data_IF_075465242049
#
_entry.id   IF_075465242049
#
_cell.length_a   1.000
_cell.length_b   1.000
_cell.length_c   1.000
_cell.angle_alpha   90.00
_cell.angle_beta   90.00
_cell.angle_gamma   90.00
#
_symmetry.space_group_name_H-M   'P 1'
#
loop_
_entity.id
_entity.type
_entity.pdbx_description
1 polymer ?
#
# COMPACT_ATOMS: atom_id res chain seq x y z
N UNK A 1 9.89 -8.32 35.19
CA UNK A 1 9.41 -7.42 34.49
C UNK A 1 7.88 -7.63 33.95
N UNK A 2 7.32 -6.32 34.08
CA UNK A 2 5.69 -6.55 33.94
C UNK A 2 5.03 -6.94 32.88
N UNK A 3 4.51 -7.85 32.86
CA UNK A 3 3.70 -7.86 31.91
C UNK A 3 2.45 -7.18 31.09
N UNK A 4 2.88 -7.05 29.99
CA UNK A 4 2.01 -5.88 29.19
C UNK A 4 0.49 -6.59 28.73
N UNK A 5 -0.52 -6.24 29.57
CA UNK A 5 -1.76 -7.01 29.18
C UNK A 5 -2.83 -6.05 29.26
N UNK A 6 -3.91 -6.31 28.11
CA UNK A 6 -5.43 -5.60 28.40
C UNK A 6 -6.26 -7.14 28.88
N UNK A 7 -7.11 -6.89 30.00
CA UNK A 7 -8.08 -8.11 30.01
C UNK A 7 -6.59 -9.79 29.77
N UNK A 8 -7.41 -10.44 29.01
CA UNK A 8 -6.76 -11.79 28.79
C UNK A 8 -5.34 -11.53 27.87
N UNK A 9 -5.49 -10.63 27.31
CA UNK A 9 -4.47 -9.97 26.03
C UNK A 9 -3.14 -9.79 25.99
N UNK A 10 -2.06 -10.52 25.98
CA UNK A 10 -0.77 -10.14 26.44
C UNK A 10 -0.20 -9.72 24.99
N UNK A 11 0.49 -8.79 25.23
CA UNK A 11 1.33 -8.17 24.33
C UNK A 11 3.05 -8.07 24.70
N UNK A 12 3.62 -8.43 23.39
CA UNK A 12 4.84 -9.01 23.14
C UNK A 12 5.84 -7.72 23.29
N UNK A 13 5.34 -6.35 23.14
CA UNK A 13 6.30 -5.60 23.46
C UNK A 13 5.40 -4.40 23.62
N UNK A 14 5.84 -2.99 24.78
CA UNK A 14 5.25 -1.74 24.70
C UNK A 14 4.78 -1.20 23.75
N UNK A 15 4.96 -1.48 22.51
CA UNK A 15 4.39 -0.34 21.46
C UNK A 15 3.32 -1.39 21.02
N UNK A 16 3.12 -2.48 20.91
CA UNK A 16 2.24 -3.04 20.84
C UNK A 16 1.18 -3.41 21.73
N UNK A 17 1.37 -2.90 23.53
CA UNK A 17 0.55 -2.65 23.86
C UNK A 17 -0.43 -0.88 24.05
N UNK A 18 0.62 -0.34 23.57
CA UNK A 18 0.02 1.40 22.68
C UNK A 18 -0.89 1.33 22.36
N UNK A 19 -0.37 0.37 21.08
CA UNK A 19 -1.33 0.03 19.86
C UNK A 19 -2.53 -0.72 20.35
N UNK A 20 -2.67 -1.46 21.41
CA UNK A 20 -3.93 -1.72 22.00
C UNK A 20 -4.46 -1.13 22.54
N UNK A 21 -3.77 -0.10 23.73
CA UNK A 21 -4.75 0.82 24.23
C UNK A 21 -5.61 1.63 23.41
N UNK A 22 -4.85 2.07 22.02
CA UNK A 22 -5.79 2.80 21.28
C UNK A 22 -7.20 2.20 20.51
N UNK A 23 -7.04 1.10 19.95
CA UNK A 23 -7.36 0.00 19.89
C UNK A 23 -8.28 0.05 20.65
N UNK A 24 -8.50 -0.64 21.86
CA UNK A 24 -9.57 -0.50 23.18
C UNK A 24 -10.75 0.66 22.94
N UNK A 25 -10.13 1.71 23.02
CA UNK A 25 -10.73 3.39 22.62
C UNK A 25 -11.44 3.14 21.73
N UNK A 26 -11.23 2.67 20.28
CA UNK A 26 -11.97 2.62 19.41
C UNK A 26 -12.94 1.25 19.62
N UNK A 27 -12.69 -0.07 19.93
CA UNK A 27 -13.52 -0.91 20.14
C UNK A 27 -14.39 -0.19 21.31
N UNK A 28 -14.00 0.30 22.43
CA UNK A 28 -15.04 1.15 23.30
C UNK A 28 -16.15 1.91 22.61
N UNK A 29 -15.44 2.59 21.75
CA UNK A 29 -16.70 4.28 20.90
C UNK A 29 -17.33 3.37 20.17
N UNK A 30 -16.78 2.08 19.51
CA UNK A 30 -17.34 1.45 18.20
C UNK A 30 -18.80 0.64 19.09
N UNK A 31 -18.63 0.30 20.14
CA UNK A 31 -19.36 -1.17 20.96
C UNK A 31 -20.52 0.05 21.68
N UNK A 32 -19.93 0.88 21.85
CA UNK A 32 -21.07 2.15 22.91
C UNK A 32 -22.72 1.99 21.60
N UNK A 33 -23.62 1.53 23.04
CA UNK A 33 -24.68 1.06 23.44
C UNK A 33 -25.41 0.19 22.44
N UNK A 34 -24.50 -0.61 21.78
CA UNK A 34 -24.61 -2.31 21.51
C UNK A 34 -24.82 -2.99 22.33
N UNK A 35 -25.94 -4.25 22.19
CA UNK A 35 -25.21 -5.30 22.32
C UNK A 35 -25.11 -6.59 21.96
N UNK A 36 -23.23 -6.44 21.54
CA UNK A 36 -22.66 -7.39 21.03
C UNK A 36 -22.88 -9.02 21.58
N UNK A 37 -23.60 -9.59 22.32
CA UNK A 37 -23.95 -10.71 22.52
C UNK A 37 -25.62 -10.63 21.41
N UNK A 38 -25.90 -9.91 20.70
CA UNK A 38 -26.74 -9.92 19.34
C UNK A 38 -26.40 -10.22 18.40
N UNK A 39 -26.67 -11.44 18.04
CA UNK A 39 -26.26 -11.86 16.63
C UNK A 39 -26.45 -10.91 15.70
N UNK A 40 -27.36 -9.78 15.63
CA UNK A 40 -27.79 -8.70 14.46
C UNK A 40 -26.64 -7.80 14.63
N UNK A 41 -26.99 -7.13 15.97
CA UNK A 41 -25.92 -6.24 16.04
C UNK A 41 -24.21 -6.59 15.81
N UNK A 42 -23.96 -7.48 16.42
CA UNK A 42 -22.98 -8.15 15.77
C UNK A 42 -22.18 -8.54 14.51
N UNK A 43 -23.66 -8.92 13.63
CA UNK A 43 -23.06 -8.87 12.35
C UNK A 43 -23.40 -7.47 11.62
N UNK A 44 -24.13 -6.74 12.09
CA UNK A 44 -24.13 -5.02 11.40
C UNK A 44 -22.81 -4.22 11.96
N UNK A 45 -22.21 -4.48 12.71
CA UNK A 45 -20.97 -3.87 13.40
C UNK A 45 -19.81 -4.86 12.44
N UNK A 46 -19.71 -6.10 11.96
CA UNK A 46 -18.65 -6.47 11.38
C UNK A 46 -18.97 -6.17 10.08
N UNK A 47 -19.79 -6.58 8.90
CA UNK A 47 -19.86 -5.68 8.19
C UNK A 47 -19.18 -4.41 7.76
N UNK A 48 -19.67 -3.60 8.77
CA UNK A 48 -18.89 -2.03 8.68
C UNK A 48 -17.63 -2.27 8.98
N UNK A 49 -17.45 -3.01 9.80
CA UNK A 49 -15.79 -3.01 10.16
C UNK A 49 -14.97 -3.64 8.58
N UNK A 50 -15.60 -4.38 7.96
CA UNK A 50 -15.27 -4.87 6.67
C UNK A 50 -14.84 -3.82 5.89
N UNK A 51 -15.43 -2.65 5.55
CA UNK A 51 -15.02 -1.73 4.88
C UNK A 51 -14.02 -0.56 5.21
N UNK A 52 -13.32 -1.02 6.86
CA UNK A 52 -12.13 -0.64 7.22
C UNK A 52 -11.31 -1.30 8.03
N UNK A 53 -10.59 -2.31 7.21
CA UNK A 53 -9.70 -3.53 7.19
C UNK A 53 -8.35 -2.50 8.30
N UNK A 54 -8.16 -1.52 8.47
CA UNK A 54 -7.16 -0.79 9.15
C UNK A 54 -7.29 -0.11 10.35
N UNK A 55 -8.83 -0.15 10.51
CA UNK A 55 -9.23 0.78 11.91
C UNK A 55 -8.32 -0.18 13.12
N UNK A 56 -7.81 -1.23 12.51
CA UNK A 56 -7.43 -1.75 14.27
C UNK A 56 -6.13 -1.95 14.09
N UNK A 57 -4.73 -2.11 14.89
CA UNK A 57 -3.41 -1.87 14.62
C UNK A 57 -3.06 -3.09 15.26
N UNK A 58 -3.39 -3.11 16.30
CA UNK A 58 -3.04 -4.75 17.76
C UNK A 58 -4.24 -6.05 17.50
N UNK A 59 -3.29 -6.85 18.00
CA UNK A 59 -3.75 -8.25 18.80
C UNK A 59 -5.23 -8.07 19.14
N UNK A 60 -5.67 -7.54 20.19
CA UNK A 60 -6.96 -6.94 20.78
C UNK A 60 -7.88 -6.32 19.52
N UNK A 61 -7.17 -5.59 18.56
CA UNK A 61 -8.24 -4.90 17.46
C UNK A 61 -8.57 -6.34 16.65
N UNK A 62 -7.68 -7.35 16.25
CA UNK A 62 -7.97 -8.29 15.54
C UNK A 62 -8.97 -9.06 15.89
N UNK A 63 -8.56 -9.48 17.33
CA UNK A 63 -9.12 -10.83 18.21
C UNK A 63 -11.05 -9.98 18.15
N UNK A 64 -10.81 -8.74 18.24
CA UNK A 64 -12.21 -8.35 18.60
C UNK A 64 -13.28 -8.25 17.05
N UNK A 65 -12.31 -8.52 16.22
CA UNK A 65 -13.11 -8.72 14.58
C UNK A 65 -13.06 -9.83 14.31
N UNK A 66 -12.69 -10.91 14.86
CA UNK A 66 -12.72 -12.24 15.04
C UNK A 66 -13.54 -13.02 15.77
N UNK A 67 -14.17 -12.36 17.06
CA UNK A 67 -15.20 -12.14 17.81
C UNK A 67 -16.51 -11.49 17.31
N UNK A 68 -16.22 -10.56 16.72
CA UNK A 68 -17.65 -10.46 15.93
C UNK A 68 -18.07 -10.84 14.51
N UNK A 69 -16.92 -11.66 13.64
CA UNK A 69 -17.18 -12.72 13.41
C UNK A 69 -17.97 -14.00 13.38
N UNK A 70 -17.43 -14.55 14.42
CA UNK A 70 -17.98 -15.82 14.79
C UNK A 70 -19.22 -15.39 15.40
N UNK A 71 -19.64 -14.53 16.33
CA UNK A 71 -21.15 -14.19 16.52
C UNK A 71 -21.84 -13.70 15.56
N UNK A 72 -21.50 -13.04 14.31
CA UNK A 72 -22.06 -13.06 12.97
C UNK A 72 -22.43 -14.30 12.22
N UNK A 73 -21.80 -15.25 12.14
CA UNK A 73 -21.73 -16.80 11.94
C UNK A 73 -22.26 -17.72 12.72
N UNK A 74 -23.27 -17.14 14.26
CA UNK A 74 -23.56 -17.99 14.80
C UNK A 74 -22.62 -19.51 15.86
N UNK A 75 -21.50 -18.91 15.72
CA UNK A 75 -20.18 -19.56 16.11
C UNK A 75 -19.52 -19.38 17.63
N UNK A 76 -19.50 -20.20 18.23
CA UNK A 76 -18.98 -20.47 19.46
C UNK A 76 -18.03 -19.68 19.75
N UNK A 77 -17.21 -18.45 20.07
CA UNK A 77 -15.92 -17.70 20.43
C UNK A 77 -14.86 -18.61 20.67
N UNK A 78 -13.73 -18.98 20.87
CA UNK A 78 -12.62 -19.73 21.74
C UNK A 78 -12.71 -19.27 22.98
N UNK A 79 -12.73 -17.54 23.10
CA UNK A 79 -12.47 -16.99 24.14
C UNK A 79 -14.40 -16.63 25.29
N UNK A 80 -15.22 -17.21 24.55
CA UNK A 80 -16.82 -16.91 25.51
C UNK A 80 -16.62 -15.70 24.99
N UNK A 81 -17.25 -14.45 26.00
CA UNK A 81 -18.06 -13.57 25.17
C UNK A 81 -16.36 -12.44 25.14
N UNK A 82 -16.58 -11.49 24.85
CA UNK A 82 -15.67 -10.83 24.49
C UNK A 82 -15.52 -9.71 26.19
N UNK A 83 -13.96 -9.64 26.65
CA UNK A 83 -13.82 -9.07 28.04
C UNK A 83 -15.11 -7.82 27.76
N UNK A 84 -16.26 -7.85 29.31
CA UNK A 84 -16.71 -6.31 29.02
C UNK A 84 -15.86 -5.32 29.53
N UNK A 85 -14.66 -5.65 30.11
CA UNK A 85 -13.65 -4.15 30.63
C UNK A 85 -13.29 -3.53 29.26
N UNK A 86 -13.21 -4.60 28.60
CA UNK A 86 -12.78 -3.98 26.47
C UNK A 86 -13.95 -3.02 26.03
N UNK A 87 -15.16 -3.36 26.38
CA UNK A 87 -16.34 -3.32 25.86
C UNK A 87 -17.02 -2.39 26.25
N UNK A 88 -16.84 -1.45 27.64
CA UNK A 88 -17.14 -0.45 28.21
C UNK A 88 -16.05 0.40 29.14
N UNK A 89 -16.10 1.71 29.01
CA UNK A 89 -15.22 2.14 30.03
C UNK A 89 -16.18 2.64 31.64
N UNK A 90 -16.06 2.17 32.27
CA UNK A 90 -16.90 1.79 33.85
C UNK A 90 -17.06 3.00 34.51
N UNK A 91 -17.13 4.13 33.60
CA UNK A 91 -17.83 5.34 34.59
C UNK A 91 -19.33 6.15 33.62
N UNK A 92 -19.98 5.01 32.35
CA UNK A 92 -20.85 5.62 31.73
C UNK A 92 -21.90 4.45 31.70
N UNK A 93 -22.02 3.31 32.78
CA UNK A 93 -22.87 2.17 32.73
C UNK A 93 -24.36 2.71 33.35
N UNK A 94 -24.09 3.70 34.11
CA UNK A 94 -25.08 4.17 35.11
C UNK A 94 -26.18 4.77 34.63
N UNK A 95 -25.62 5.89 33.54
CA UNK A 95 -26.63 7.28 32.76
C UNK A 95 -27.16 6.38 31.62
N UNK A 96 -26.42 5.49 30.94
CA UNK A 96 -27.21 5.17 29.47
C UNK A 96 -28.32 3.95 29.22
N UNK A 97 -28.62 3.33 30.55
CA UNK A 97 -29.42 2.66 30.29
C UNK A 97 -31.26 3.50 30.37
N UNK A 98 -31.40 4.39 31.04
CA UNK A 98 -32.02 5.52 30.51
C UNK A 98 -32.20 5.78 29.36
N UNK A 99 -31.11 6.10 28.87
CA UNK A 99 -31.37 6.94 27.50
C UNK A 99 -31.92 6.24 26.16
N UNK A 100 -31.34 4.94 26.23
CA UNK A 100 -31.63 3.65 25.13
C UNK A 100 -33.01 3.37 24.95
N UNK A 101 -33.92 3.79 26.27
CA UNK A 101 -34.97 2.84 25.94
C UNK A 101 -35.66 3.68 25.38
N UNK A 102 -35.28 5.35 25.51
CA UNK A 102 -36.15 6.32 24.51
C UNK A 102 -36.38 6.67 23.07
N UNK A 103 -34.84 5.82 22.56
CA UNK A 103 -34.05 5.84 21.07
C UNK A 103 -34.59 4.92 20.06
N UNK A 104 -35.47 3.97 20.46
CA UNK A 104 -36.26 3.13 19.57
C UNK A 104 -37.08 2.97 19.37
N UNK A 105 -37.17 4.61 18.61
CA UNK A 105 -38.88 4.80 17.88
C UNK A 105 -38.71 5.82 16.32
N UNK A 106 -37.92 5.77 16.05
CA UNK A 106 -38.04 6.72 14.75
C UNK A 106 -36.56 6.57 13.87
N UNK A 107 -37.49 6.39 12.11
CA UNK A 107 -36.58 6.75 11.21
C UNK A 107 -35.37 7.86 11.25
N UNK A 108 -35.23 8.41 12.04
CA UNK A 108 -34.28 9.42 12.28
C UNK A 108 -32.55 9.00 12.71
N UNK A 109 -32.67 7.75 13.34
CA UNK A 109 -31.72 7.43 14.17
C UNK A 109 -30.54 7.23 12.80
N UNK A 110 -30.98 6.98 11.56
CA UNK A 110 -29.87 7.10 10.76
C UNK A 110 -29.22 8.07 9.98
N UNK A 111 -29.87 9.24 9.95
CA UNK A 111 -29.18 10.59 9.75
C UNK A 111 -27.80 10.89 10.64
N UNK A 112 -28.54 10.64 12.21
CA UNK A 112 -28.07 10.84 12.94
C UNK A 112 -26.62 10.30 13.35
N UNK A 113 -26.64 9.15 12.85
CA UNK A 113 -25.39 8.66 12.54
C UNK A 113 -24.14 8.60 11.52
N UNK A 114 -25.10 9.01 10.30
CA UNK A 114 -24.34 10.19 9.14
C UNK A 114 -23.49 11.31 9.28
N UNK A 115 -24.15 12.44 10.16
CA UNK A 115 -24.21 13.67 10.76
C UNK A 115 -22.86 13.53 11.62
N UNK A 116 -23.24 12.48 12.39
CA UNK A 116 -21.60 12.11 13.73
C UNK A 116 -20.41 12.24 13.00
N UNK A 117 -20.25 11.00 11.86
CA UNK A 117 -19.02 10.60 11.15
C UNK A 117 -18.27 12.11 10.20
N UNK A 118 -19.53 12.59 9.53
CA UNK A 118 -18.91 13.61 8.87
C UNK A 118 -18.20 15.10 10.14
N UNK A 119 -18.86 15.00 11.29
CA UNK A 119 -18.66 16.21 12.53
C UNK A 119 -17.34 15.62 13.13
N UNK A 120 -16.76 14.43 12.94
CA UNK A 120 -15.85 13.81 13.76
C UNK A 120 -14.29 14.11 12.92
N UNK A 121 -14.76 13.98 11.90
CA UNK A 121 -13.39 14.20 10.60
C UNK A 121 -12.82 16.26 10.89
N UNK A 122 -13.77 16.65 10.68
CA UNK A 122 -13.52 18.21 11.04
C UNK A 122 -13.31 18.56 12.00
N UNK A 123 -13.07 17.93 13.45
CA UNK A 123 -13.22 18.52 14.49
C UNK A 123 -11.40 18.04 14.95
N UNK A 124 -11.12 17.14 14.75
CA UNK A 124 -9.63 16.43 14.78
C UNK A 124 -8.82 17.35 14.55
N UNK A 125 -8.71 17.72 12.45
CA UNK A 125 -8.17 18.78 12.19
C UNK A 125 -7.98 20.35 12.73
N UNK A 126 -8.96 20.80 13.51
CA UNK A 126 -8.94 22.01 14.24
C UNK A 126 -8.39 22.05 15.26
N UNK A 127 -8.66 20.82 15.89
CA UNK A 127 -7.97 20.75 17.35
C UNK A 127 -5.88 20.70 17.20
N UNK A 128 -5.71 20.55 16.21
CA UNK A 128 -4.41 20.28 15.85
C UNK A 128 -3.66 21.44 15.61
N UNK A 129 -4.32 22.18 15.15
CA UNK A 129 -3.95 23.64 14.31
C UNK A 129 -4.24 24.66 15.40
N UNK A 130 -5.49 24.75 15.93
CA UNK A 130 -5.41 25.66 17.38
C UNK A 130 -4.15 25.36 18.57
N UNK A 131 -4.46 24.25 18.78
CA UNK A 131 -2.80 23.53 19.88
C UNK A 131 -1.64 24.34 19.22
N UNK A 132 -0.82 24.65 18.21
CA UNK A 132 -0.01 24.88 17.84
C UNK A 132 0.34 26.39 17.52
N UNK A 133 -0.81 27.06 17.69
CA UNK A 133 -0.82 28.45 17.85
C UNK A 133 -0.70 28.68 19.37
N UNK A 134 -1.39 27.99 19.96
CA UNK A 134 -1.70 29.23 21.16
C UNK A 134 0.26 28.84 22.26
N UNK A 135 0.72 27.77 21.82
CA UNK A 135 2.18 27.41 22.26
C UNK A 135 3.10 28.36 22.21
N UNK A 136 2.92 29.51 21.18
CA UNK A 136 3.82 30.17 20.33
C UNK A 136 3.71 31.88 20.87
N UNK A 137 2.36 32.28 21.54
CA UNK A 137 1.77 33.24 22.38
C UNK A 137 2.36 33.77 23.96
N UNK A 138 2.94 32.55 24.16
CA UNK A 138 3.37 32.58 25.94
C UNK A 138 4.89 32.80 26.23
N UNK A 139 5.58 33.54 25.44
CA UNK A 139 6.95 34.21 25.88
C UNK A 139 6.86 35.38 25.56
N UNK A 140 6.61 35.99 26.70
CA UNK A 140 6.61 37.39 26.77
C UNK A 140 6.07 38.23 28.42
N UNK A 141 7.49 38.12 28.51
CA UNK A 141 7.35 39.10 30.31
C UNK A 141 7.58 38.53 31.37
N UNK A 142 8.72 38.16 31.47
CA UNK A 142 9.28 38.31 33.37
C UNK A 142 9.98 39.29 33.40
N UNK A 143 9.58 40.81 33.85
CA UNK A 143 10.62 41.18 35.03
C UNK A 143 10.92 41.08 36.43
N UNK A 144 11.76 41.67 36.39
CA UNK A 144 12.81 41.65 37.81
C UNK A 144 12.12 41.97 39.41
N UNK A 145 12.64 41.24 40.21
CA UNK A 145 12.26 41.23 41.38
C UNK A 145 12.39 40.22 42.53
N UNK A 146 13.54 40.36 43.39
CA UNK A 146 13.28 39.30 44.33
C UNK A 146 14.82 38.49 44.42
N UNK A 147 15.54 39.67 44.86
CA UNK A 147 17.35 39.65 45.73
C UNK A 147 16.91 39.41 47.08
N UNK A 148 17.86 38.13 47.25
CA UNK A 148 17.45 38.02 48.92
C UNK A 148 16.80 36.94 49.17
N UNK A 149 17.56 35.66 49.26
CA UNK A 149 17.77 34.58 50.17
C UNK A 149 17.09 33.10 49.56
N UNK A 150 18.52 32.38 49.28
CA UNK A 150 18.79 31.13 49.24
C UNK A 150 20.28 30.86 49.38
N UNK A 151 21.22 31.19 49.96
CA UNK A 151 22.64 30.61 50.20
C UNK A 151 22.62 29.60 50.95
N UNK A 152 22.54 27.81 50.61
CA UNK A 152 23.07 26.81 50.74
C UNK A 152 22.36 25.67 50.80
N UNK A 153 21.71 25.27 49.92
CA UNK A 153 22.10 24.21 49.39
C UNK A 153 21.79 23.09 48.07
N UNK A 154 22.27 24.60 47.28
CA UNK A 154 22.48 24.26 45.68
C UNK A 154 23.53 23.45 44.77
N UNK A 155 24.76 23.37 45.56
CA UNK A 155 25.92 22.95 44.88
C UNK A 155 25.93 21.18 44.67
N UNK A 156 25.41 20.68 45.38
CA UNK A 156 25.42 18.99 45.03
C UNK A 156 24.43 18.66 43.54
N UNK A 157 23.18 19.03 43.83
CA UNK A 157 22.08 18.95 42.58
C UNK A 157 22.86 19.08 40.90
N UNK A 158 23.19 20.55 41.15
CA UNK A 158 23.56 20.54 39.98
C UNK A 158 24.88 20.16 38.94
N UNK A 159 26.09 19.99 40.12
CA UNK A 159 26.71 18.20 39.49
C UNK A 159 25.99 17.08 39.05
N UNK A 160 24.64 16.98 39.27
CA UNK A 160 24.39 15.76 38.44
C UNK A 160 23.55 16.18 37.43
N UNK A 161 23.00 17.53 37.29
CA UNK A 161 22.18 17.81 36.50
C UNK A 161 22.47 18.31 34.62
N UNK A 162 23.42 18.60 35.16
CA UNK A 162 24.48 18.80 33.69
C UNK A 162 24.87 17.86 32.84
N UNK A 163 25.51 17.11 33.00
CA UNK A 163 25.40 15.65 32.65
C UNK A 163 24.34 14.93 32.17
N UNK A 164 23.07 14.80 32.54
CA UNK A 164 21.78 14.90 32.34
C UNK A 164 21.36 15.69 31.39
N UNK A 165 21.70 16.66 31.22
CA UNK A 165 21.25 17.76 30.13
C UNK A 165 21.93 17.36 28.80
N UNK A 166 23.07 17.22 29.37
CA UNK A 166 24.53 16.74 27.75
C UNK A 166 23.85 15.63 27.43
N UNK A 167 23.70 14.44 28.05
CA UNK A 167 22.78 13.18 27.12
C UNK A 167 21.98 13.34 26.82
N UNK A 168 21.07 13.83 27.28
CA UNK A 168 19.30 14.34 26.37
C UNK A 168 19.63 14.85 25.43
N UNK A 169 20.79 15.97 25.51
CA UNK A 169 20.56 16.72 24.15
C UNK A 169 21.50 16.19 23.29
N UNK A 170 22.13 14.85 23.64
CA UNK A 170 22.99 13.71 22.62
C UNK A 170 21.69 12.93 22.36
N UNK A 171 20.70 12.23 23.24
CA UNK A 171 20.10 12.07 22.73
C UNK A 171 19.06 12.45 21.62
N UNK A 172 18.76 13.52 21.63
CA UNK A 172 17.50 14.05 20.58
C UNK A 172 18.63 14.55 19.27
N UNK A 173 20.23 14.87 19.33
CA UNK A 173 20.57 14.92 17.94
C UNK A 173 20.55 13.48 17.65
N UNK A 174 21.15 12.10 18.06
CA UNK A 174 20.74 10.87 17.69
C UNK A 174 19.42 10.67 16.69
N UNK A 175 18.56 11.30 17.85
CA UNK A 175 17.10 10.67 17.49
C UNK A 175 16.94 11.79 16.09
N UNK A 176 16.94 12.58 16.09
CA UNK A 176 17.05 13.86 15.23
C UNK A 176 18.18 13.30 13.87
N UNK A 177 19.25 12.62 13.96
CA UNK A 177 19.83 12.02 12.98
C UNK A 177 19.25 10.88 12.36
N UNK A 178 18.50 9.75 13.10
CA UNK A 178 17.92 9.07 13.03
C UNK A 178 16.54 9.43 11.94
N UNK A 179 15.77 10.19 12.58
CA UNK A 179 14.75 10.86 11.66
C UNK A 179 15.15 10.94 9.88
N UNK A 180 16.40 11.87 10.08
CA UNK A 180 16.82 11.95 8.81
C UNK A 180 17.47 11.19 8.24
N UNK A 181 17.90 10.01 8.82
CA UNK A 181 18.47 9.09 7.76
C UNK A 181 17.55 7.73 7.55
N UNK A 182 16.19 7.78 8.62
CA UNK A 182 15.50 6.75 8.78
C UNK A 182 14.48 6.34 7.12
N UNK A 183 14.22 7.31 6.57
CA UNK A 183 13.69 7.00 5.41
C UNK A 183 14.78 6.49 4.56
N UNK A 184 15.44 6.90 3.73
CA UNK A 184 16.91 6.07 2.93
C UNK A 184 17.19 5.02 3.38
N UNK A 185 17.71 4.67 4.64
CA UNK A 185 18.01 3.25 5.28
C UNK A 185 16.91 2.53 4.46
N UNK A 186 15.62 2.35 5.22
CA UNK A 186 14.43 2.22 4.82
C UNK A 186 13.93 1.81 3.55
N UNK A 187 14.14 2.71 2.39
CA UNK A 187 14.08 2.88 0.76
C UNK A 187 15.21 2.08 0.67
N UNK A 188 16.15 2.04 1.03
CA UNK A 188 17.77 1.28 0.22
C UNK A 188 17.26 -0.12 0.48
N UNK A 189 16.38 -0.64 1.66
CA UNK A 189 16.25 -2.11 2.10
C UNK A 189 15.33 -2.49 1.74
N UNK A 190 14.20 -2.10 1.04
CA UNK A 190 13.02 -1.96 0.07
C UNK A 190 13.73 -2.31 -0.94
N UNK A 191 14.64 -1.70 -1.78
CA UNK A 191 15.51 -1.69 -2.92
C UNK A 191 16.16 -3.05 -3.45
N UNK A 192 16.69 -3.64 -2.43
CA UNK A 192 17.24 -4.66 -1.89
C UNK A 192 16.62 -5.90 -2.34
N UNK A 193 15.35 -5.54 -0.89
CA UNK A 193 14.56 -6.24 -1.77
C UNK A 193 13.66 -7.20 -3.11
N UNK A 194 13.70 -5.59 -3.55
CA UNK A 194 13.63 -5.79 -5.01
C UNK A 194 14.31 -6.58 -6.25
N UNK A 195 15.65 -5.99 -5.43
CA UNK A 195 16.65 -6.73 -6.59
C UNK A 195 16.79 -8.39 -6.31
N UNK A 196 16.59 -8.51 -5.26
CA UNK A 196 16.57 -10.12 -4.40
C UNK A 196 15.42 -11.13 -5.24
N UNK A 197 14.17 -10.37 -5.20
CA UNK A 197 12.47 -11.00 -5.41
C UNK A 197 13.03 -10.81 -7.52
N UNK A 198 13.68 -9.82 -8.11
CA UNK A 198 13.91 -10.04 -9.74
C UNK A 198 15.15 -11.22 -9.84
N UNK A 199 16.28 -11.35 -8.72
CA UNK A 199 17.28 -12.49 -9.12
C UNK A 199 16.46 -13.87 -8.86
N UNK A 200 15.53 -13.94 -8.06
CA UNK A 200 14.43 -14.95 -8.27
C UNK A 200 13.76 -15.69 -9.51
N UNK A 201 13.55 -14.96 -10.54
CA UNK A 201 13.08 -14.97 -12.08
C UNK A 201 14.24 -15.23 -12.77
N UNK A 202 15.26 -14.73 -12.79
CA UNK A 202 16.65 -15.04 -13.05
C UNK A 202 17.04 -16.18 -13.08
N UNK A 203 17.11 -16.65 -12.00
CA UNK A 203 18.22 -17.82 -11.20
C UNK A 203 18.07 -18.88 -12.64
N UNK A 204 19.49 -19.28 -12.96
CA UNK A 204 18.91 -20.29 -14.08
C UNK A 204 19.16 -21.77 -13.44
N UNK A 205 17.87 -22.67 -13.93
CA UNK A 205 18.15 -24.10 -13.57
C UNK A 205 19.14 -24.57 -13.71
N UNK A 206 19.55 -25.57 -12.73
CA UNK A 206 20.61 -26.37 -13.02
C UNK A 206 20.42 -27.11 -14.32
N UNK A 207 21.59 -27.19 -15.75
CA UNK A 207 21.51 -28.00 -16.84
C UNK A 207 21.06 -29.06 -16.54
N UNK A 208 19.30 -29.50 -17.59
CA UNK A 208 19.10 -30.93 -17.41
C UNK A 208 19.92 -31.72 -18.91
N UNK A 209 20.00 -32.92 -18.91
CA UNK A 209 20.50 -33.76 -19.44
C UNK A 209 20.02 -33.51 -21.12
N UNK A 210 18.96 -32.49 -21.74
CA UNK A 210 18.23 -32.34 -23.18
C UNK A 210 18.91 -30.90 -23.21
N UNK A 211 19.75 -29.89 -22.19
CA UNK A 211 20.46 -29.00 -22.60
C UNK A 211 22.20 -29.30 -23.19
N UNK A 212 22.67 -30.59 -22.08
CA UNK A 212 23.83 -30.73 -22.36
C UNK A 212 23.83 -31.71 -24.06
N UNK A 213 22.82 -32.45 -24.20
CA UNK A 213 22.25 -32.87 -25.80
C UNK A 213 22.45 -31.42 -27.02
N UNK A 214 21.43 -30.97 -26.34
CA UNK A 214 21.82 -29.49 -27.87
C UNK A 214 22.77 -28.67 -27.94
N UNK A 215 23.70 -28.70 -26.88
CA UNK A 215 25.01 -28.05 -27.22
C UNK A 215 25.98 -29.22 -27.60
N UNK A 216 26.02 -30.00 -27.50
CA UNK A 216 26.23 -31.21 -28.50
C UNK A 216 25.67 -31.19 -30.19
N UNK A 217 25.13 -30.83 -30.36
CA UNK A 217 24.13 -30.71 -31.56
C UNK A 217 24.68 -29.76 -32.42
N UNK A 218 24.92 -28.49 -31.39
CA UNK A 218 25.29 -26.93 -31.75
C UNK A 218 26.49 -27.03 -32.44
N UNK A 219 27.48 -27.80 -31.74
CA UNK A 219 28.85 -28.50 -31.71
C UNK A 219 29.01 -29.33 -33.27
N UNK A 220 28.43 -29.79 -32.93
CA UNK A 220 28.55 -31.07 -34.66
C UNK A 220 28.33 -30.38 -35.38
N UNK A 221 27.16 -29.44 -35.81
CA UNK A 221 26.58 -28.97 -36.33
C UNK A 221 28.11 -28.49 -37.08
N UNK A 222 29.21 -27.89 -36.54
CA UNK A 222 30.50 -27.27 -37.26
C UNK A 222 30.30 -25.61 -37.45
N UNK A 223 29.65 -25.28 -37.03
CA UNK A 223 28.76 -23.58 -37.13
C UNK A 223 28.89 -22.52 -35.95
N UNK A 224 28.91 -23.09 -34.79
CA UNK A 224 29.57 -22.69 -33.95
C UNK A 224 30.35 -22.92 -32.57
N UNK A 225 31.15 -22.37 -32.24
CA UNK A 225 31.83 -22.77 -31.48
C UNK A 225 31.33 -23.25 -29.69
N UNK A 226 32.25 -23.80 -28.82
CA UNK A 226 31.67 -24.07 -27.77
C UNK A 226 30.94 -23.03 -26.85
N UNK A 227 31.62 -22.11 -26.61
CA UNK A 227 31.00 -21.01 -25.98
C UNK A 227 29.99 -20.21 -26.73
N UNK A 228 29.56 -20.00 -28.19
CA UNK A 228 28.32 -19.95 -28.42
C UNK A 228 27.44 -20.82 -28.14
N UNK A 229 27.76 -22.09 -28.78
CA UNK A 229 26.90 -23.02 -28.18
C UNK A 229 26.33 -23.32 -27.25
N UNK A 230 26.99 -23.00 -26.33
CA UNK A 230 26.36 -22.76 -24.76
C UNK A 230 25.42 -21.92 -24.70
N UNK A 231 25.78 -20.03 -25.32
CA UNK A 231 25.16 -19.17 -25.25
C UNK A 231 23.95 -19.70 -25.45
N UNK A 232 23.74 -20.09 -26.86
CA UNK A 232 22.42 -20.20 -27.70
C UNK A 232 21.43 -21.33 -26.96
N UNK A 233 22.44 -22.26 -26.32
CA UNK A 233 21.34 -23.20 -25.65
C UNK A 233 21.01 -22.86 -24.81
N UNK A 234 21.93 -22.33 -23.98
CA UNK A 234 21.35 -21.11 -22.68
C UNK A 234 19.85 -20.42 -23.26
N UNK A 235 19.95 -19.85 -24.05
CA UNK A 235 19.16 -19.07 -24.75
C UNK A 235 17.59 -19.92 -24.54
N UNK A 236 17.78 -20.42 -25.36
CA UNK A 236 16.64 -20.78 -25.68
C UNK A 236 16.55 -21.68 -25.20
N UNK A 237 16.68 -22.49 -23.62
CA UNK A 237 16.08 -23.21 -22.73
C UNK A 237 15.68 -21.81 -21.47
N UNK A 238 16.22 -20.74 -21.29
CA UNK A 238 15.77 -20.20 -20.84
C UNK A 238 14.26 -19.56 -21.12
N UNK A 239 14.15 -19.31 -22.71
CA UNK A 239 12.96 -18.89 -23.53
C UNK A 239 11.69 -19.74 -23.13
N UNK A 240 11.93 -21.35 -23.55
CA UNK A 240 11.23 -22.34 -23.35
C UNK A 240 10.83 -22.62 -21.69
N UNK A 241 11.54 -22.30 -20.77
CA UNK A 241 10.89 -22.67 -19.30
C UNK A 241 10.04 -20.99 -19.36
N UNK A 242 10.86 -19.99 -19.35
CA UNK A 242 9.88 -18.62 -19.55
C UNK A 242 8.47 -18.97 -19.89
N UNK A 243 8.21 -19.87 -21.02
CA UNK A 243 6.87 -20.20 -21.70
C UNK A 243 6.14 -20.96 -21.27
N UNK A 244 6.81 -21.85 -20.32
CA UNK A 244 6.64 -22.99 -19.86
C UNK A 244 5.04 -22.52 -18.53
N UNK A 245 4.26 -23.42 -18.66
CA UNK A 245 3.22 -23.17 -17.40
C UNK A 245 3.49 -24.66 -16.74
N UNK A 246 2.65 -24.16 -15.03
CA UNK A 246 2.38 -25.04 -14.08
C UNK A 246 1.02 -25.69 -14.44
N UNK A 247 0.78 -26.91 -13.80
CA UNK A 247 -0.54 -27.40 -14.14
C UNK A 247 -2.00 -26.21 -13.51
N UNK A 248 -1.65 -25.06 -13.00
CA UNK A 248 -2.25 -24.24 -12.99
C UNK A 248 -2.51 -23.24 -13.79
N UNK A 249 -1.55 -23.21 -14.88
CA UNK A 249 -1.68 -21.94 -16.17
C UNK A 249 -0.59 -21.31 -15.25
N UNK A 250 -0.33 -21.25 -14.60
CA UNK A 250 0.98 -20.11 -14.49
C UNK A 250 2.29 -20.07 -14.76
N UNK A 251 2.92 -18.98 -15.55
CA UNK A 251 4.21 -19.49 -16.07
C UNK A 251 5.26 -19.46 -15.11
N UNK A 252 5.79 -20.42 -15.20
CA UNK A 252 7.07 -21.39 -14.94
C UNK A 252 7.94 -20.65 -14.25
N UNK A 253 8.37 -19.52 -14.89
CA UNK A 253 9.37 -18.44 -14.43
C UNK A 253 8.76 -17.61 -13.11
N UNK A 254 7.54 -17.59 -12.60
CA UNK A 254 6.75 -17.01 -11.52
C UNK A 254 6.33 -18.03 -10.31
N UNK A 255 6.26 -18.91 -10.84
CA UNK A 255 5.86 -20.20 -9.38
C UNK A 255 6.47 -20.12 -8.75
N UNK A 256 7.85 -19.94 -8.61
CA UNK A 256 8.13 -19.73 -7.00
C UNK A 256 8.21 -18.70 -6.52
N UNK A 257 7.59 -17.01 -7.06
CA UNK A 257 7.49 -16.05 -6.37
C UNK A 257 5.64 -16.00 -6.34
N UNK A 258 5.20 -16.98 -7.05
CA UNK A 258 3.38 -17.04 -6.73
C UNK A 258 3.01 -17.48 -5.50
N UNK A 259 4.35 -18.68 -5.63
CA UNK A 259 3.96 -19.50 -3.66
C UNK A 259 4.12 -19.23 -3.00
N UNK A 260 5.26 -17.77 -2.69
CA UNK A 260 5.87 -17.17 -2.12
C UNK A 260 4.20 -16.12 -1.47
N UNK A 261 3.74 -15.62 -2.60
CA UNK A 261 2.51 -14.86 -2.67
C UNK A 261 1.70 -14.71 -3.67
N UNK A 262 0.88 -15.42 -3.01
CA UNK A 262 -0.61 -15.36 -4.14
C UNK A 262 -1.25 -15.00 -4.42
N UNK A 263 -0.98 -13.39 -4.05
CA UNK A 263 -1.70 -12.21 -4.75
C UNK A 263 -0.33 -11.57 -5.95
N UNK A 264 0.16 -11.90 -6.49
CA UNK A 264 1.26 -11.62 -7.23
C UNK A 264 0.55 -11.58 -8.68
N UNK A 265 0.08 -10.00 -9.34
CA UNK A 265 -0.71 -10.46 -10.42
C UNK A 265 0.44 -10.80 -11.41
N UNK A 266 1.45 -10.60 -11.56
CA UNK A 266 2.53 -10.25 -12.65
C UNK A 266 4.23 -9.05 -12.39
N UNK A 267 4.48 -9.20 -13.35
CA UNK A 267 5.61 -8.70 -13.44
C UNK A 267 5.86 -7.55 -14.58
N UNK A 268 6.14 -6.07 -13.80
CA UNK A 268 6.85 -5.24 -14.87
C UNK A 268 8.14 -4.60 -14.88
N UNK A 269 8.51 -4.43 -16.39
CA UNK A 269 9.58 -4.19 -16.55
C UNK A 269 9.90 -3.04 -17.83
N UNK A 270 10.87 -1.87 -17.14
CA UNK A 270 10.98 -1.22 -18.09
C UNK A 270 12.81 -1.31 -18.39
N UNK A 271 13.01 -1.40 -19.27
CA UNK A 271 14.43 -1.86 -19.82
C UNK A 271 15.14 -0.37 -19.73
N UNK A 272 16.48 -0.82 -19.19
CA UNK A 272 17.36 0.73 -18.87
C UNK A 272 17.00 1.25 -17.79
N UNK A 273 15.68 1.45 -17.11
CA UNK A 273 15.09 1.98 -15.82
C UNK A 273 15.32 1.29 -14.84
N UNK A 274 15.00 2.17 -13.37
CA UNK A 274 14.73 0.98 -12.29
C UNK A 274 13.48 0.34 -11.99
N UNK A 275 12.45 0.35 -13.05
CA UNK A 275 11.40 -0.67 -13.04
C UNK A 275 11.42 -1.82 -13.28
N UNK A 276 11.39 -2.77 -12.60
CA UNK A 276 11.55 -3.88 -12.56
C UNK A 276 11.13 -4.29 -11.06
N UNK A 277 9.83 -4.92 -10.88
CA UNK A 277 8.80 -4.68 -9.97
C UNK A 277 7.83 -6.12 -10.11
N UNK A 278 7.29 -7.00 -9.00
CA UNK A 278 5.76 -7.82 -9.34
C UNK A 278 5.30 -6.53 -8.58
N UNK A 279 4.05 -7.14 -9.53
CA UNK A 279 2.58 -6.26 -9.90
C UNK A 279 1.88 -6.95 -8.78
N UNK A 280 0.86 -6.42 -7.54
CA UNK A 280 0.44 -6.92 -6.83
C UNK A 280 -1.50 -6.62 -7.36
N UNK A 281 -2.47 -7.84 -6.85
CA UNK A 281 -3.61 -7.20 -6.82
C UNK A 281 -4.21 -7.86 -5.56
N UNK A 282 -4.74 -7.09 -5.32
CA UNK A 282 -5.76 -7.68 -4.03
C UNK A 282 -7.45 -6.96 -4.49
N UNK A 283 -8.53 -7.84 -4.52
CA UNK A 283 -9.98 -7.51 -5.06
C UNK A 283 -10.68 -7.14 -4.11
N UNK A 284 -10.04 -6.82 -2.69
CA UNK A 284 -10.96 -6.60 -1.50
C UNK A 284 -10.36 -5.53 -0.95
N UNK A 285 -8.95 -5.10 -1.49
CA UNK A 285 -8.66 -3.90 -0.88
C UNK A 285 -7.30 -3.34 -1.58
N UNK A 286 -8.44 -2.55 -2.55
CA UNK A 286 -7.21 -2.53 -3.59
C UNK A 286 -5.71 -1.37 -3.17
N UNK A 287 -5.71 -0.65 -2.04
CA UNK A 287 -4.45 -0.02 -1.49
C UNK A 287 -3.96 -1.36 -0.69
N UNK A 288 -4.21 -2.24 -0.11
CA UNK A 288 -3.61 -2.94 0.69
C UNK A 288 -1.95 -3.22 0.35
N UNK A 289 -1.01 -3.02 -0.82
CA UNK A 289 0.24 -2.87 -1.18
C UNK A 289 0.46 -1.32 -1.24
N UNK A 290 0.05 -0.35 -1.24
CA UNK A 290 0.21 1.10 -1.36
C UNK A 290 1.49 1.45 0.01
N UNK A 291 1.51 0.49 0.74
CA UNK A 291 2.70 0.39 1.97
C UNK A 291 2.99 -0.90 2.57
N UNK A 292 2.87 -1.26 2.16
CA UNK A 292 4.00 -2.99 1.62
C UNK A 292 4.21 -3.55 0.86
N UNK A 293 5.13 -4.23 1.37
CA UNK A 293 6.16 -5.26 0.46
C UNK A 293 5.60 -6.57 -0.12
N UNK A 294 6.60 -6.97 -0.36
CA UNK A 294 6.15 -8.45 -1.22
C UNK A 294 6.03 -9.39 -0.33
N UNK A 295 6.48 -9.35 1.13
CA UNK A 295 6.46 -10.13 2.40
C UNK A 295 4.74 -9.71 3.12
N UNK A 296 4.52 -9.09 2.82
CA UNK A 296 3.25 -8.75 3.19
C UNK A 296 3.30 -7.58 4.72
N UNK A 297 4.88 -7.50 4.42
CA UNK A 297 5.04 -6.41 5.98
C UNK A 297 5.18 -4.67 5.66
N UNK A 298 5.18 -3.95 6.35
CA UNK A 298 5.10 -2.40 6.17
C UNK A 298 6.42 -2.09 5.35
N UNK A 299 6.42 -1.80 4.24
CA UNK A 299 7.20 -0.85 3.56
C UNK A 299 7.06 0.70 3.16
N UNK A 300 8.23 1.13 3.59
CA UNK A 300 7.56 2.36 3.26
C UNK A 300 7.31 3.24 0.97
N UNK A 301 8.09 2.35 0.55
CA UNK A 301 8.05 2.75 -0.89
C UNK A 301 7.07 1.52 -1.61
N UNK A 302 6.59 0.81 -0.38
CA UNK A 302 4.93 -0.41 -1.03
C UNK A 302 5.68 -1.10 -2.39
N UNK A 303 4.62 -1.67 -3.30
CA UNK A 303 5.14 -2.40 -4.20
C UNK A 303 3.76 -1.68 -5.21
N UNK A 304 4.14 -2.19 -6.82
CA UNK A 304 3.32 -1.63 -7.57
C UNK A 304 1.72 -2.23 -7.58
N UNK A 305 0.80 -1.93 -7.49
CA UNK A 305 -0.21 -2.46 -7.32
C UNK A 305 -1.47 -2.54 -8.68
N UNK A 306 -2.25 -3.23 -9.03
CA UNK A 306 -3.28 -2.96 -10.18
C UNK A 306 -4.59 -2.82 -9.29
N UNK A 307 -5.05 -1.89 -10.46
CA UNK A 307 -6.55 -1.43 -10.10
C UNK A 307 -7.37 -2.78 -9.35
N UNK A 308 -8.02 -2.70 -8.41
CA UNK A 308 -9.15 -4.03 -8.02
C UNK A 308 -10.02 -4.39 -8.98
N UNK A 309 -10.75 -3.58 -10.12
CA UNK A 309 -11.63 -4.02 -10.84
C UNK A 309 -10.85 -4.46 -12.07
N UNK A 310 -9.65 -4.93 -12.18
CA UNK A 310 -8.57 -5.64 -13.52
C UNK A 310 -8.83 -7.06 -13.13
N UNK A 311 -9.33 -7.96 -14.21
CA UNK A 311 -8.90 -9.61 -13.97
C UNK A 311 -7.86 -9.69 -15.27
N UNK A 312 -6.97 -11.28 -14.50
CA UNK A 312 -6.05 -11.25 -14.71
C UNK A 312 -6.22 -12.74 -15.43
N UNK A 313 -7.09 -13.31 -15.02
CA UNK A 313 -7.37 -14.50 -15.35
C UNK A 313 -8.34 -14.24 -16.71
N UNK A 314 -9.35 -13.83 -16.48
CA UNK A 314 -10.09 -12.88 -17.50
C UNK A 314 -10.00 -11.81 -17.78
N UNK A 315 -8.68 -11.31 -18.69
CA UNK A 315 -8.27 -10.40 -18.88
C UNK A 315 -8.88 -9.00 -19.72
N UNK A 316 -9.27 -7.92 -18.65
CA UNK A 316 -9.84 -6.90 -18.75
C UNK A 316 -9.40 -5.80 -19.97
N UNK A 317 -10.15 -5.20 -20.51
CA UNK A 317 -9.76 -4.31 -21.67
C UNK A 317 -8.50 -3.28 -21.64
N UNK A 318 -8.05 -3.27 -20.37
CA UNK A 318 -7.10 -2.00 -19.71
C UNK A 318 -6.81 -2.87 -18.09
N UNK A 319 -5.26 -2.97 -18.34
CA UNK A 319 -4.67 -3.73 -17.12
C UNK A 319 -4.25 -1.87 -16.68
N UNK A 320 -4.83 -1.38 -15.58
CA UNK A 320 -4.13 0.08 -14.67
C UNK A 320 -3.62 -0.28 -13.67
N UNK A 321 -2.03 -0.30 -13.45
CA UNK A 321 -1.39 -0.38 -12.06
C UNK A 321 -0.79 0.82 -11.82
N UNK A 322 -1.02 0.61 -10.26
CA UNK A 322 -0.53 1.96 -9.71
C UNK A 322 0.89 2.04 -9.21
N UNK A 323 1.94 3.02 -8.84
CA UNK A 323 2.75 3.27 -8.41
C UNK A 323 3.50 4.21 -7.87
N UNK A 324 4.26 3.98 -6.79
CA UNK A 324 4.69 5.10 -5.93
C UNK A 324 5.70 5.89 -7.32
N UNK A 325 5.70 7.53 -7.20
CA UNK A 325 6.85 8.12 -7.49
C UNK A 325 7.67 8.71 -6.04
N UNK A 326 8.59 7.88 -6.08
CA UNK A 326 9.69 7.93 -4.97
C UNK A 326 10.60 8.93 -5.21
N UNK A 327 10.63 10.04 -3.88
CA UNK A 327 12.16 11.05 -4.00
C UNK A 327 13.61 10.35 -4.10
N UNK A 328 13.86 8.83 -3.75
CA UNK A 328 14.94 8.69 -4.05
C UNK A 328 15.03 7.54 -5.82
N UNK A 329 14.28 8.19 -6.47
CA UNK A 329 14.10 7.82 -7.77
C UNK A 329 13.53 6.11 -7.97
N UNK A 330 13.15 5.04 -7.16
CA UNK A 330 12.63 3.85 -7.29
C UNK A 330 10.87 4.12 -7.50
N UNK A 331 10.29 2.60 -7.72
CA UNK A 331 9.01 2.51 -8.01
C UNK A 331 8.67 3.21 -9.15
N UNK A 332 7.71 3.81 -9.44
CA UNK A 332 7.28 4.77 -10.65
C UNK A 332 7.89 5.81 -10.86
N UNK A 333 8.99 6.26 -10.62
CA UNK A 333 9.54 7.55 -10.92
C UNK A 333 9.74 7.86 -11.83
N UNK A 334 10.68 6.92 -12.28
CA UNK A 334 11.06 6.74 -13.93
C UNK A 334 10.34 7.15 -15.07
N UNK A 335 8.70 6.82 -14.48
CA UNK A 335 8.02 7.06 -15.45
C UNK A 335 8.30 8.65 -16.21
N UNK A 336 8.07 9.50 -14.96
CA UNK A 336 8.39 11.44 -15.40
C UNK A 336 9.23 11.29 -16.15
N UNK A 337 10.31 10.57 -16.57
CA UNK A 337 11.42 10.95 -18.01
C UNK A 337 10.80 11.02 -19.01
N UNK A 338 9.38 10.12 -19.32
CA UNK A 338 8.52 10.10 -20.12
C UNK A 338 7.95 11.89 -20.81
N UNK A 339 8.06 12.57 -20.13
CA UNK A 339 7.65 14.08 -19.79
C UNK A 339 8.69 14.45 -21.60
N UNK A 340 10.12 14.12 -21.30
CA UNK A 340 10.79 14.41 -22.75
C UNK A 340 10.47 13.49 -24.26
N UNK A 341 10.50 13.38 -24.83
CA UNK A 341 10.41 12.81 -25.93
C UNK A 341 11.66 12.16 -26.15
N UNK A 342 12.87 12.31 -26.07
CA UNK A 342 13.94 11.77 -26.38
C UNK A 342 14.13 10.48 -25.72
N UNK A 343 13.21 10.39 -24.53
CA UNK A 343 13.58 9.53 -23.21
C UNK A 343 12.79 8.33 -24.11
N UNK A 344 11.06 8.84 -24.71
CA UNK A 344 10.36 7.65 -25.29
C UNK A 344 10.93 6.66 -26.34
N UNK A 345 11.79 7.86 -27.29
CA UNK A 345 12.53 7.07 -28.34
C UNK A 345 13.63 5.85 -28.33
N UNK A 346 13.82 6.17 -26.74
CA UNK A 346 14.69 5.17 -26.29
C UNK A 346 14.44 4.06 -25.87
N UNK A 347 12.87 4.09 -25.07
CA UNK A 347 11.48 3.29 -24.37
C UNK A 347 10.52 3.12 -24.56
N UNK A 348 10.47 3.07 -25.88
CA UNK A 348 8.97 2.99 -26.87
C UNK A 348 8.28 1.47 -26.45
N UNK A 349 8.37 0.42 -25.80
CA UNK A 349 8.15 -0.23 -24.80
C UNK A 349 7.96 -0.97 -23.65
N UNK A 350 7.10 -1.04 -22.83
CA UNK A 350 7.03 -1.42 -21.76
C UNK A 350 6.37 -3.48 -21.59
N UNK A 351 7.22 -3.89 -20.85
CA UNK A 351 7.17 -5.46 -20.39
C UNK A 351 6.09 -5.21 -19.48
N UNK A 352 5.21 -5.98 -19.46
CA UNK A 352 4.49 -6.36 -18.35
C UNK A 352 3.87 -7.97 -18.45
N UNK A 353 4.33 -8.59 -17.83
CA UNK A 353 3.92 -9.92 -18.03
C UNK A 353 2.96 -10.18 -16.75
N UNK A 354 1.89 -11.02 -16.72
CA UNK A 354 0.85 -11.55 -15.95
C UNK A 354 0.74 -12.61 -15.44
N UNK A 355 1.09 -13.50 -14.54
CA UNK A 355 1.07 -14.70 -13.85
C UNK A 355 1.44 -15.68 -14.83
N UNK A 356 0.27 -15.58 -16.02
CA UNK A 356 -0.44 -16.03 -16.97
C UNK A 356 0.14 -16.67 -18.04
N UNK A 357 0.39 -14.82 -18.88
CA UNK A 357 1.13 -14.98 -19.83
C UNK A 357 1.89 -13.57 -20.21
N UNK A 358 2.84 -13.40 -21.39
CA UNK A 358 4.15 -12.47 -21.51
C UNK A 358 3.52 -11.39 -22.13
N UNK A 359 3.47 -10.17 -21.98
CA UNK A 359 3.05 -8.73 -22.26
C UNK A 359 4.26 -8.13 -23.00
N UNK A 360 4.58 -7.49 -24.13
CA UNK A 360 4.62 -6.50 -24.58
C UNK A 360 3.84 -5.03 -24.96
N UNK A 361 3.91 -4.10 -24.68
CA UNK A 361 3.59 -3.06 -24.53
C UNK A 361 3.65 -1.54 -25.42
N UNK A 362 3.61 -1.19 -26.96
CA UNK A 362 3.86 0.15 -27.21
C UNK A 362 3.10 0.92 -26.91
N UNK A 363 3.88 1.84 -25.99
CA UNK A 363 3.15 3.51 -25.63
C UNK A 363 2.41 4.30 -26.89
N UNK A 364 1.26 4.14 -26.67
CA UNK A 364 0.26 4.83 -27.47
C UNK A 364 0.19 6.83 -27.00
N UNK A 365 0.66 7.20 -25.53
CA UNK A 365 0.55 7.74 -25.30
C UNK A 365 0.99 8.05 -23.93
N UNK A 366 1.57 9.80 -23.27
CA UNK A 366 1.98 9.83 -21.93
C UNK A 366 1.53 11.74 -22.05
N UNK A 367 0.78 11.01 -20.65
CA UNK A 367 -0.01 12.89 -20.19
C UNK A 367 0.16 12.88 -18.60
N UNK A 368 0.28 14.27 -17.92
CA UNK A 368 -0.09 14.38 -16.87
C UNK A 368 -1.96 14.91 -16.95
N UNK A 369 -2.60 14.90 -15.67
CA UNK A 369 -3.37 15.10 -15.17
C UNK A 369 -4.00 15.25 -13.99
N UNK A 370 -4.96 16.23 -13.53
CA UNK A 370 -5.11 16.26 -12.44
C UNK A 370 -6.46 15.05 -11.84
N UNK A 371 -6.31 14.80 -10.45
CA UNK A 371 -7.61 14.22 -10.09
C UNK A 371 -8.75 14.95 -9.89
N UNK A 372 -9.82 14.64 -10.67
CA UNK A 372 -10.99 15.66 -10.43
C UNK A 372 -11.66 15.55 -8.99
N UNK A 373 -12.01 16.77 -8.80
CA UNK A 373 -12.61 16.54 -7.38
C UNK A 373 -14.52 16.01 -7.59
N UNK A 374 -14.78 15.08 -6.71
CA UNK A 374 -16.05 14.59 -6.91
C UNK A 374 -17.16 15.39 -7.61
N UNK A 375 -16.98 16.58 -7.24
CA UNK A 375 -18.45 17.26 -7.43
C UNK A 375 -18.12 17.45 -9.10
N UNK A 376 -17.42 17.77 -9.62
CA UNK A 376 -16.53 18.06 -11.41
C UNK A 376 -17.30 16.42 -11.65
N UNK A 377 -18.37 16.24 -12.69
CA UNK A 377 -19.15 15.17 -13.15
C UNK A 377 -18.24 15.39 -14.27
N UNK A 378 -18.41 16.45 -15.19
CA UNK A 378 -18.00 15.72 -16.43
C UNK A 378 -17.13 15.90 -16.59
N UNK A 379 -15.34 16.18 -15.64
CA UNK A 379 -14.39 15.79 -16.11
C UNK A 379 -14.18 14.06 -16.34
N UNK A 380 -13.55 14.15 -17.32
CA UNK A 380 -12.70 12.41 -18.06
C UNK A 380 -11.79 12.10 -17.09
N UNK A 381 -12.26 10.97 -16.36
CA UNK A 381 -11.31 9.99 -15.42
C UNK A 381 -10.81 9.04 -16.13
N UNK A 382 -9.54 8.88 -16.38
CA UNK A 382 -8.79 8.01 -17.18
C UNK A 382 -8.44 6.78 -16.27
N UNK A 383 -9.12 6.85 -15.00
CA UNK A 383 -8.82 5.65 -14.03
C UNK A 383 -10.36 5.01 -13.92
N UNK A 384 -11.11 5.42 -14.66
CA UNK A 384 -12.48 4.90 -14.33
C UNK A 384 -12.97 3.60 -15.96
N UNK A 385 -11.71 3.95 -16.90
CA UNK A 385 -11.76 3.04 -17.99
C UNK A 385 -10.97 1.42 -17.90
N UNK A 386 -11.45 0.75 -17.55
CA UNK A 386 -11.40 -0.97 -16.90
C UNK A 386 -11.67 -2.11 -17.79
N UNK A 387 -12.70 -2.11 -18.40
CA UNK A 387 -13.12 -3.06 -19.51
C UNK A 387 -14.33 -2.81 -19.69
N UNK A 388 -14.61 -2.93 -21.30
CA UNK A 388 -15.87 -2.08 -22.29
C UNK A 388 -15.81 -3.39 -23.34
N UNK A 389 -16.93 -3.79 -23.46
CA UNK A 389 -17.43 -4.24 -24.93
C UNK A 389 -17.97 -3.05 -25.82
N UNK A 390 -17.43 -2.13 -25.60
CA UNK A 390 -18.09 -0.70 -26.42
C UNK A 390 -17.39 -0.23 -26.91
N UNK A 391 -17.33 -0.71 -28.59
CA UNK A 391 -15.99 -0.23 -29.35
C UNK A 391 -16.06 1.77 -29.27
N UNK A 392 -17.17 1.83 -29.19
CA UNK A 392 -17.38 3.98 -28.74
C UNK A 392 -16.50 4.19 -27.66
N UNK A 393 -16.56 3.55 -27.02
CA UNK A 393 -16.38 3.93 -25.54
C UNK A 393 -14.13 3.77 -25.13
N UNK A 394 -14.33 2.14 -25.90
CA UNK A 394 -12.90 2.30 -26.03
C UNK A 394 -12.31 2.72 -27.07
N UNK A 395 -12.83 3.44 -28.11
CA UNK A 395 -12.29 4.69 -29.43
C UNK A 395 -11.83 6.08 -28.28
N UNK A 396 -12.97 6.38 -27.75
CA UNK A 396 -13.39 7.67 -26.77
C UNK A 396 -12.06 8.01 -26.05
N UNK A 397 -11.47 6.38 -25.13
CA UNK A 397 -10.42 6.15 -24.59
C UNK A 397 -9.49 7.05 -25.09
N UNK A 398 -8.88 5.88 -26.10
CA UNK A 398 -8.01 6.21 -27.26
C UNK A 398 -7.56 7.74 -27.86
N UNK A 399 -8.51 8.36 -27.81
CA UNK A 399 -8.70 9.61 -28.42
C UNK A 399 -8.36 10.42 -27.47
N UNK A 400 -9.27 10.26 -26.24
CA UNK A 400 -8.51 10.99 -24.80
C UNK A 400 -6.91 11.04 -24.37
N UNK A 401 -6.47 10.01 -24.14
CA UNK A 401 -5.08 9.81 -24.14
C UNK A 401 -4.25 10.44 -25.35
N UNK A 402 -4.39 10.44 -26.90
CA UNK A 402 -3.73 10.64 -27.66
C UNK A 402 -3.86 12.69 -27.81
N UNK A 403 -5.43 13.10 -27.36
CA UNK A 403 -5.30 14.37 -26.97
C UNK A 403 -4.29 15.04 -25.56
N UNK A 404 -4.49 14.46 -25.08
CA UNK A 404 -3.87 15.06 -23.73
C UNK A 404 -1.96 14.35 -23.70
N UNK A 405 -2.03 13.38 -24.96
CA UNK A 405 -0.14 13.53 -24.55
C UNK A 405 0.42 14.37 -24.74
N UNK A 406 1.98 14.15 -24.01
CA UNK A 406 2.78 15.28 -24.40
C UNK A 406 2.81 15.84 -25.86
N UNK A 407 3.59 14.29 -27.01
CA UNK A 407 3.88 14.05 -27.80
C UNK A 407 2.77 13.15 -28.69
N UNK A 408 3.17 13.12 -29.67
CA UNK A 408 2.87 12.05 -30.90
C UNK A 408 3.88 11.06 -31.07
N UNK A 409 3.49 9.83 -30.58
CA UNK A 409 4.25 8.55 -30.59
C UNK A 409 3.91 7.78 -31.80
N UNK A 410 2.96 7.98 -32.65
CA UNK A 410 3.06 7.91 -33.99
C UNK A 410 2.12 6.44 -33.75
N UNK A 411 1.46 5.86 -32.76
CA UNK A 411 1.18 4.41 -32.14
C UNK A 411 -0.76 4.64 -31.92
N UNK A 412 -1.13 4.05 -32.22
CA UNK A 412 -2.58 3.68 -31.95
C UNK A 412 -3.32 2.35 -31.45
N UNK A 413 -4.18 2.17 -30.71
CA UNK A 413 -4.84 0.68 -31.00
C UNK A 413 -6.00 0.76 -31.04
N UNK A 414 -6.67 -0.15 -31.63
CA UNK A 414 -7.78 -0.71 -32.42
C UNK A 414 -8.96 -1.35 -31.59
N UNK A 415 -10.21 -1.45 -31.45
CA UNK A 415 -11.04 -2.00 -30.44
C UNK A 415 -10.74 -3.45 -29.99
N UNK A 416 -10.77 -3.83 -29.06
CA UNK A 416 -10.30 -5.52 -28.79
C UNK A 416 -8.82 -5.59 -28.52
N UNK A 417 -8.10 -4.29 -28.78
CA UNK A 417 -6.51 -4.57 -28.08
C UNK A 417 -6.56 -4.30 -26.94
N UNK A 418 -6.09 -4.93 -26.13
CA UNK A 418 -5.62 -5.17 -24.33
C UNK A 418 -4.72 -3.59 -24.50
N UNK A 419 -4.99 -3.03 -23.35
CA UNK A 419 -4.21 -2.02 -23.15
C UNK A 419 -3.42 -2.00 -21.43
N UNK A 420 -2.26 -1.32 -21.19
CA UNK A 420 -1.61 -1.24 -19.98
C UNK A 420 -1.51 0.26 -19.65
N UNK A 421 -2.11 0.82 -18.80
CA UNK A 421 -2.03 2.27 -18.12
C UNK A 421 -1.16 1.79 -16.84
N UNK A 422 -0.48 2.71 -16.70
CA UNK A 422 0.65 3.31 -15.42
C UNK A 422 0.88 4.34 -15.18
N UNK A 423 0.34 4.63 -13.78
CA UNK A 423 -0.11 5.78 -13.03
C UNK A 423 0.82 6.06 -12.12
N UNK A 424 1.25 7.15 -11.79
CA UNK A 424 1.87 7.23 -10.51
C UNK A 424 1.88 8.93 -10.21
N UNK A 425 2.08 9.39 -8.90
CA UNK A 425 1.95 10.77 -8.19
C UNK A 425 2.77 11.65 -8.81
N UNK A 426 2.37 12.48 -9.39
CA UNK A 426 3.25 13.72 -10.38
C UNK A 426 2.92 15.15 -9.00
N UNK A 427 4.26 15.37 -8.32
CA UNK A 427 4.17 16.16 -7.10
C UNK A 427 3.99 17.61 -7.47
N UNK A 428 4.10 18.30 -8.85
CA UNK A 428 4.46 19.55 -9.44
C UNK A 428 3.20 19.76 -9.77
N UNK A 429 1.85 19.11 -9.38
CA UNK A 429 0.61 20.11 -9.48
C UNK A 429 -0.52 19.39 -8.69
N UNK A 430 -1.25 19.98 -7.75
CA UNK A 430 -2.20 19.19 -6.68
C UNK A 430 -2.81 18.19 -7.07
N UNK A 431 -3.06 17.04 -6.37
CA UNK A 431 -3.36 16.07 -6.81
C UNK A 431 -3.27 15.41 -8.14
N UNK A 432 -2.09 15.35 -8.62
CA UNK A 432 -1.46 15.01 -9.87
C UNK A 432 -1.16 14.04 -10.27
N UNK A 433 -0.98 12.93 -11.33
CA UNK A 433 -1.34 12.22 -12.19
C UNK A 433 -0.05 12.13 -13.59
N UNK A 434 0.88 11.32 -13.33
CA UNK A 434 1.49 11.13 -14.27
C UNK A 434 1.27 9.93 -14.69
N UNK A 435 0.76 9.63 -16.35
CA UNK A 435 0.12 8.45 -16.73
C UNK A 435 1.08 8.19 -18.05
N UNK A 436 1.60 6.45 -18.46
CA UNK A 436 1.48 6.26 -19.43
C UNK A 436 0.71 5.22 -20.07
N UNK A 437 0.39 4.93 -21.45
CA UNK A 437 -0.79 4.22 -21.94
C UNK A 437 -0.18 3.48 -23.10
N UNK A 438 0.32 2.20 -23.18
CA UNK A 438 0.38 1.23 -24.10
C UNK A 438 -0.62 0.22 -24.37
N UNK A 439 -0.62 -0.30 -25.35
CA UNK A 439 -1.61 -1.40 -26.08
C UNK A 439 -0.30 -2.66 -26.07
N UNK A 440 -0.74 -3.62 -26.41
CA UNK A 440 -0.35 -4.93 -26.15
C UNK A 440 0.10 -4.85 -27.86
N UNK A 441 1.18 -5.49 -28.31
CA UNK A 441 1.95 -6.00 -29.48
C UNK A 441 0.95 -6.93 -29.98
#
# INVERSE_FOLDING_TARGET
>A
MGKWCIGKIEFASKEDYKAGCRDLKRIQTLSAGMELNDHREAAELYEMLKKQPFLFESVLGREFRSYLKDKADGIRHPYGNFPEECLYSGKDSKKRKGAAKEAVGGKDGREAMRAGQMKFRERDIGRETERKEKDLEDFGDFEEEGQDAVKKTGKKKIRVIKPLCILAGFCLILFSLYKIFSYDIWSYISERKMEELASCILTPIEPEVSEAHRIADLIASGMYTEEEAINIARKEQEQKQGESVTEDGILYRYSVLYGRNDEMAGWIQLEGTVINYPVMLTPDDEEYYLKKGFDKKYDINGIPFMDARCGIEEPTTNFLIYGHNMKNGSMFSALLSYEEEEFYEEHKTIRFDTIYERGEYEIVGVFRTQIPYESDREAYRYYSFIDTQDEEEYNAYIRFVKEQSFYETGITAEYGTQLLTLSTCDRSIPAGRFVVVGRKK
#
